data_IF_388670484566
#
_entry.id   IF_388670484566
#
_cell.length_a   1.000
_cell.length_b   1.000
_cell.length_c   1.000
_cell.angle_alpha   90.00
_cell.angle_beta   90.00
_cell.angle_gamma   90.00
#
_symmetry.space_group_name_H-M   'P 1'
#
loop_
_entity.id
_entity.type
_entity.pdbx_description
1 polymer ?
#
# COMPACT_ATOMS: atom_id res chain seq x y z
N UNK A 1 62.09 6.65 -0.44
CA UNK A 1 60.90 6.47 -1.81
C UNK A 1 59.48 5.25 -1.52
N UNK A 2 58.16 5.85 -1.50
CA UNK A 2 56.76 6.03 -1.27
C UNK A 2 57.24 4.72 -0.11
N UNK A 3 56.45 5.20 1.22
CA UNK A 3 54.83 5.96 1.59
C UNK A 3 54.18 5.45 1.11
N UNK A 4 53.02 4.68 0.67
CA UNK A 4 51.56 4.82 1.06
C UNK A 4 51.00 4.35 1.92
N UNK A 5 50.00 5.59 2.63
CA UNK A 5 49.64 5.65 3.63
C UNK A 5 48.16 5.23 3.39
N UNK A 6 46.91 5.33 4.76
CA UNK A 6 45.85 5.61 4.96
C UNK A 6 44.80 4.01 5.41
N UNK A 7 45.50 3.24 6.17
CA UNK A 7 44.39 2.65 6.67
C UNK A 7 43.65 3.56 8.09
N UNK A 8 43.25 4.43 7.76
CA UNK A 8 42.14 4.80 8.67
C UNK A 8 41.52 4.58 9.35
N UNK A 9 41.85 4.69 10.87
CA UNK A 9 40.77 4.00 11.48
C UNK A 9 39.18 5.01 12.44
N UNK A 10 38.68 4.58 12.47
CA UNK A 10 37.50 5.12 13.34
C UNK A 10 36.28 4.78 13.03
N UNK A 11 35.20 4.42 13.57
CA UNK A 11 34.83 4.50 14.74
C UNK A 11 33.84 5.43 14.81
N UNK A 12 32.39 5.00 14.70
CA UNK A 12 31.61 5.36 14.85
C UNK A 12 30.08 4.71 15.39
N UNK A 13 30.67 4.08 15.72
CA UNK A 13 29.43 3.05 16.85
C UNK A 13 28.64 3.88 17.58
N UNK A 14 27.67 4.78 16.57
CA UNK A 14 26.74 5.57 16.96
C UNK A 14 25.54 5.12 16.12
N UNK A 15 24.40 4.41 17.15
CA UNK A 15 23.22 4.06 16.78
C UNK A 15 22.12 4.64 15.84
N UNK A 16 22.60 4.49 14.51
CA UNK A 16 21.91 5.42 13.54
C UNK A 16 21.77 4.13 12.41
N UNK A 17 20.36 4.02 12.18
CA UNK A 17 19.68 2.60 11.55
C UNK A 17 19.63 3.28 9.92
N UNK A 18 21.02 4.05 9.25
CA UNK A 18 21.15 4.42 8.08
C UNK A 18 20.82 3.01 7.16
N UNK A 19 19.76 2.60 6.10
CA UNK A 19 19.79 1.99 5.64
C UNK A 19 20.94 1.65 4.62
N UNK A 20 21.56 1.12 4.29
CA UNK A 20 23.02 0.75 3.40
C UNK A 20 22.26 1.04 1.61
N UNK A 21 21.22 1.05 1.23
CA UNK A 21 20.69 1.77 0.24
C UNK A 21 20.76 2.76 -0.14
N UNK A 22 20.79 3.68 1.29
CA UNK A 22 20.93 5.39 1.10
C UNK A 22 22.24 5.88 0.74
N UNK A 23 22.91 4.96 1.81
CA UNK A 23 24.88 5.05 2.00
C UNK A 23 25.14 4.83 0.36
N UNK A 24 24.87 3.63 -0.18
CA UNK A 24 25.10 3.17 -1.48
C UNK A 24 25.17 4.39 -2.27
N UNK A 25 23.92 4.82 -2.65
CA UNK A 25 23.08 5.81 -3.71
C UNK A 25 24.02 7.28 -3.38
N UNK A 26 24.12 7.23 -2.43
CA UNK A 26 25.15 8.50 -2.31
C UNK A 26 26.68 8.21 -2.62
N UNK A 27 27.36 7.02 -2.39
CA UNK A 27 28.57 6.75 -2.69
C UNK A 27 28.51 6.27 -4.49
N UNK A 28 27.36 6.77 -5.21
CA UNK A 28 27.91 6.51 -6.11
C UNK A 28 27.08 7.92 -6.85
N UNK A 29 27.22 9.10 -6.34
CA UNK A 29 27.30 10.82 -6.74
C UNK A 29 25.65 10.93 -6.39
N UNK A 30 24.42 10.01 -6.37
CA UNK A 30 22.93 10.30 -6.27
C UNK A 30 22.86 11.85 -4.98
N UNK A 31 22.23 13.03 -5.42
CA UNK A 31 21.95 13.80 -4.93
C UNK A 31 20.69 13.52 -4.12
N UNK A 32 20.96 13.75 -2.28
CA UNK A 32 19.61 12.93 -1.52
C UNK A 32 18.24 13.50 -1.85
N UNK A 33 17.51 14.19 -2.73
CA UNK A 33 16.66 14.06 -3.58
C UNK A 33 16.15 12.92 -4.61
N UNK A 34 17.22 12.44 -5.07
CA UNK A 34 17.56 11.88 -6.03
C UNK A 34 17.32 10.33 -5.03
N UNK A 35 18.43 10.10 -4.47
CA UNK A 35 17.74 9.02 -3.48
C UNK A 35 16.65 8.68 -2.59
N UNK A 36 15.57 9.65 -1.88
CA UNK A 36 14.47 9.94 -1.94
C UNK A 36 13.57 9.37 -3.24
N UNK A 37 13.62 9.66 -4.20
CA UNK A 37 13.08 9.98 -4.81
C UNK A 37 12.77 8.06 -5.82
N UNK A 38 14.09 7.55 -5.96
CA UNK A 38 14.24 6.40 -6.86
C UNK A 38 14.78 4.87 -5.66
N UNK A 39 14.99 5.46 -4.13
CA UNK A 39 15.09 4.71 -3.75
C UNK A 39 14.18 4.15 -2.41
N UNK A 40 14.37 5.66 -1.21
CA UNK A 40 13.17 5.42 -0.36
C UNK A 40 11.96 5.31 -0.56
N UNK A 41 11.43 5.74 -1.81
CA UNK A 41 9.78 6.42 -2.28
C UNK A 41 9.09 5.02 -2.79
N UNK A 42 9.93 4.43 -3.90
CA UNK A 42 9.48 2.90 -4.52
C UNK A 42 9.34 1.94 -3.01
N UNK A 43 10.45 2.05 -2.30
CA UNK A 43 10.58 0.84 -1.26
C UNK A 43 9.08 1.04 -0.22
N UNK A 44 8.97 2.57 0.59
CA UNK A 44 7.62 2.46 1.06
C UNK A 44 6.58 2.61 0.08
N UNK A 45 6.63 2.85 -1.23
CA UNK A 45 5.09 2.86 -1.79
C UNK A 45 3.98 1.32 -1.25
N UNK A 46 4.69 -0.15 -1.77
CA UNK A 46 3.55 -0.94 -0.85
C UNK A 46 3.49 -0.90 0.59
N UNK A 47 3.92 -0.10 1.68
CA UNK A 47 3.83 -0.04 3.01
C UNK A 47 2.38 1.30 2.64
N UNK A 48 2.98 2.50 2.21
CA UNK A 48 2.05 3.36 1.98
C UNK A 48 0.55 2.96 1.19
N UNK A 49 0.85 2.58 0.40
CA UNK A 49 -0.07 1.69 -0.22
C UNK A 49 -1.40 0.85 0.48
N UNK A 50 -0.61 -0.11 1.49
CA UNK A 50 -1.35 -1.25 2.20
C UNK A 50 -2.34 0.12 3.38
N UNK A 51 -1.40 0.82 4.34
CA UNK A 51 -1.98 1.79 4.90
C UNK A 51 -3.42 2.44 4.31
N UNK A 52 -2.64 3.11 3.28
CA UNK A 52 -4.00 3.76 2.31
C UNK A 52 -5.30 2.93 2.36
N UNK A 53 -5.18 1.76 1.92
CA UNK A 53 -6.35 0.75 1.68
C UNK A 53 -6.95 0.62 3.27
N UNK A 54 -6.15 0.26 3.84
CA UNK A 54 -7.12 0.32 4.94
C UNK A 54 -7.42 1.58 6.00
N UNK A 55 -6.87 2.71 5.99
CA UNK A 55 -7.44 4.24 6.17
C UNK A 55 -8.97 4.32 5.30
N UNK A 56 -8.63 4.00 3.81
CA UNK A 56 -9.87 4.18 2.75
C UNK A 56 -11.24 3.07 3.81
N UNK A 57 -10.74 2.28 3.99
CA UNK A 57 -12.05 0.79 4.10
C UNK A 57 -12.37 1.57 5.41
N UNK A 58 -11.71 1.63 6.58
CA UNK A 58 -12.15 2.41 7.93
C UNK A 58 -12.60 3.55 8.19
N UNK A 59 -12.85 4.32 6.75
CA UNK A 59 -13.54 5.54 6.90
C UNK A 59 -14.95 5.48 5.65
N UNK A 60 -15.18 4.36 5.09
CA UNK A 60 -16.20 4.15 4.45
C UNK A 60 -17.18 2.95 5.17
N UNK A 61 -16.77 2.61 6.65
CA UNK A 61 -17.51 1.33 7.73
C UNK A 61 -17.99 2.09 8.78
N UNK A 62 -17.68 3.47 8.68
CA UNK A 62 -18.01 4.90 10.16
C UNK A 62 -19.26 5.42 10.16
N UNK A 63 -20.21 4.15 9.02
CA UNK A 63 -21.59 5.36 9.22
C UNK A 63 -22.47 5.80 9.44
N UNK A 64 -22.42 5.36 11.39
CA UNK A 64 -22.80 5.87 12.49
C UNK A 64 -22.21 6.87 13.42
N UNK A 65 -21.18 7.19 12.89
CA UNK A 65 -20.52 8.40 13.56
C UNK A 65 -20.22 9.33 12.62
N UNK A 66 -20.25 9.35 11.12
CA UNK A 66 -20.32 9.85 10.48
C UNK A 66 -22.30 10.77 10.26
N UNK A 67 -23.01 10.16 10.51
CA UNK A 67 -24.85 10.78 10.78
C UNK A 67 -24.92 11.17 11.67
N UNK A 68 -24.11 10.90 12.78
CA UNK A 68 -24.05 12.07 13.48
C UNK A 68 -23.26 13.91 13.44
N UNK A 69 -22.14 13.30 12.83
CA UNK A 69 -21.32 14.90 12.15
C UNK A 69 -21.66 15.46 10.80
N UNK A 70 -22.29 14.80 9.78
CA UNK A 70 -22.65 15.13 8.40
C UNK A 70 -24.22 16.34 9.23
N UNK A 71 -23.78 17.53 8.39
CA UNK A 71 -24.75 18.69 8.30
C UNK A 71 -25.48 18.23 6.86
N UNK A 72 -25.54 19.31 6.04
CA UNK A 72 -26.46 19.70 4.87
C UNK A 72 -26.01 18.72 3.65
N UNK A 73 -24.37 18.13 3.97
CA UNK A 73 -23.86 17.30 2.58
C UNK A 73 -23.80 16.12 3.41
N UNK A 74 -24.55 15.13 2.49
CA UNK A 74 -24.33 13.60 2.95
C UNK A 74 -22.98 12.59 2.25
N UNK A 75 -23.04 11.98 2.99
CA UNK A 75 -21.63 11.39 2.52
C UNK A 75 -21.98 9.93 1.90
N UNK A 76 -21.62 9.34 0.60
CA UNK A 76 -22.36 8.23 0.25
C UNK A 76 -22.55 6.95 1.25
N UNK A 77 -21.85 6.84 2.73
CA UNK A 77 -22.38 5.63 3.10
C UNK A 77 -23.82 5.95 3.94
N UNK A 78 -23.45 6.91 4.31
CA UNK A 78 -24.30 7.54 5.17
C UNK A 78 -26.23 7.71 4.13
N UNK A 79 -25.98 8.15 2.96
CA UNK A 79 -26.43 8.71 2.42
C UNK A 79 -27.73 6.62 1.81
N UNK A 80 -26.74 5.95 1.37
CA UNK A 80 -27.35 4.46 1.07
C UNK A 80 -27.67 4.10 2.51
N UNK A 81 -27.77 4.25 3.86
CA UNK A 81 -27.93 3.88 5.00
C UNK A 81 -29.27 4.59 4.99
N UNK A 82 -29.68 5.93 4.82
CA UNK A 82 -30.43 6.67 5.22
C UNK A 82 -31.79 6.15 3.80
N UNK A 83 -31.44 5.52 2.66
CA UNK A 83 -32.52 5.06 1.69
C UNK A 83 -33.05 3.69 2.63
N UNK A 84 -32.65 2.88 3.72
CA UNK A 84 -32.88 1.58 4.35
C UNK A 84 -34.63 1.87 4.52
N UNK A 85 -34.87 3.19 4.68
CA UNK A 85 -36.16 3.86 5.32
C UNK A 85 -37.05 3.94 4.37
N UNK A 86 -37.32 3.99 3.55
CA UNK A 86 -37.90 4.19 2.24
C UNK A 86 -38.14 2.54 1.47
N UNK A 87 -38.89 2.06 1.53
CA UNK A 87 -39.46 0.87 0.28
C UNK A 87 -39.02 0.91 -0.48
N UNK A 88 -39.67 2.07 -1.33
CA UNK A 88 -39.39 2.34 -2.81
C UNK A 88 -38.07 2.03 -3.49
N UNK A 89 -36.83 2.33 -2.72
CA UNK A 89 -35.43 2.60 -2.73
C UNK A 89 -34.60 1.31 -2.87
N UNK A 90 -35.43 0.55 -2.23
CA UNK A 90 -34.63 -0.95 -1.72
C UNK A 90 -34.19 -1.53 -2.87
N UNK A 91 -34.79 -1.59 -3.84
CA UNK A 91 -34.22 -2.45 -4.99
C UNK A 91 -33.13 -1.72 -5.34
N UNK A 92 -33.14 -0.77 -5.46
CA UNK A 92 -31.96 -0.12 -5.93
C UNK A 92 -30.77 0.07 -5.25
N UNK A 93 -30.67 0.14 -3.63
CA UNK A 93 -29.48 -0.20 -3.21
C UNK A 93 -29.81 -1.82 -2.57
N UNK A 94 -29.98 -2.64 -3.15
CA UNK A 94 -29.80 -4.21 -3.30
C UNK A 94 -28.71 -4.53 -4.59
N UNK A 95 -29.61 -3.51 -5.48
CA UNK A 95 -28.68 -3.98 -7.08
C UNK A 95 -26.94 -3.29 -6.86
N UNK A 96 -26.85 -1.95 -6.42
CA UNK A 96 -25.33 -1.46 -5.84
C UNK A 96 -24.56 -2.19 -4.80
N UNK A 97 -25.53 -2.83 -3.90
CA UNK A 97 -24.93 -3.72 -3.30
C UNK A 97 -24.49 -4.86 -3.84
N UNK A 98 -24.61 -5.84 -4.64
CA UNK A 98 -24.70 -6.94 -5.61
C UNK A 98 -23.74 -6.40 -6.26
N UNK A 99 -23.77 -5.11 -7.05
CA UNK A 99 -22.41 -4.50 -7.94
C UNK A 99 -20.90 -4.55 -6.98
N UNK A 100 -21.28 -4.17 -5.68
CA UNK A 100 -20.24 -4.13 -4.89
C UNK A 100 -19.45 -5.56 -4.66
N UNK A 101 -20.50 -6.22 -4.32
CA UNK A 101 -19.96 -7.50 -4.08
C UNK A 101 -19.31 -8.40 -4.86
N UNK A 102 -19.51 -8.09 -6.18
CA UNK A 102 -19.28 -8.73 -7.34
C UNK A 102 -17.74 -8.32 -7.95
N UNK A 103 -17.81 -6.79 -7.89
CA UNK A 103 -16.62 -6.32 -8.55
C UNK A 103 -15.09 -6.53 -6.77
N UNK A 104 -15.84 -6.56 -5.38
CA UNK A 104 -14.73 -6.99 -4.71
C UNK A 104 -14.53 -8.64 -4.87
N UNK A 105 -15.73 -9.29 -4.92
CA UNK A 105 -15.16 -10.92 -5.42
C UNK A 105 -14.42 -11.12 -6.57
N UNK A 106 -14.35 -10.19 -7.91
CA UNK A 106 -13.58 -10.02 -8.86
C UNK A 106 -11.90 -9.66 -8.70
N UNK A 107 -11.86 -8.83 -7.86
CA UNK A 107 -10.61 -8.43 -7.60
C UNK A 107 -10.20 -9.39 -6.66
N UNK A 108 -10.87 -10.24 -5.46
CA UNK A 108 -10.04 -11.01 -4.54
C UNK A 108 -9.55 -12.58 -5.30
N UNK A 109 -10.59 -12.96 -6.00
CA UNK A 109 -10.52 -14.03 -7.28
C UNK A 109 -9.61 -13.71 -8.17
N UNK A 110 -9.35 -12.64 -8.74
CA UNK A 110 -8.06 -12.16 -9.67
C UNK A 110 -6.65 -11.92 -9.22
N UNK A 111 -6.89 -11.73 -7.59
CA UNK A 111 -5.37 -11.49 -6.94
C UNK A 111 -5.25 -13.08 -6.40
N UNK A 112 -6.10 -14.06 -6.26
CA UNK A 112 -5.82 -15.67 -5.68
C UNK A 112 -5.24 -16.19 -6.80
N UNK A 113 -6.21 -15.98 -7.96
CA UNK A 113 -5.77 -16.48 -9.45
C UNK A 113 -3.86 -16.25 -9.82
N UNK A 114 -4.17 -14.92 -9.66
CA UNK A 114 -2.43 -14.21 -10.13
C UNK A 114 -1.43 -14.97 -9.07
N UNK A 115 -1.68 -15.16 -7.94
CA UNK A 115 -0.68 -15.47 -6.76
C UNK A 115 -0.61 -16.94 -7.38
N UNK A 116 -1.48 -17.93 -7.49
CA UNK A 116 -1.46 -19.06 -7.80
C UNK A 116 -0.69 -19.28 -9.53
N UNK A 117 -0.38 -18.35 -10.40
CA UNK A 117 0.37 -18.03 -11.53
C UNK A 117 1.36 -18.20 -11.30
N UNK A 118 1.85 -17.29 -10.27
CA UNK A 118 3.03 -16.89 -9.68
C UNK A 118 3.93 -17.78 -9.18
N UNK A 119 3.81 -18.52 -7.86
CA UNK A 119 3.89 -19.75 -7.60
C UNK A 119 4.07 -21.21 -8.57
N UNK A 120 3.53 -21.45 -9.37
CA UNK A 120 3.56 -22.22 -10.50
C UNK A 120 4.67 -21.60 -11.16
N UNK A 121 5.27 -20.52 -11.34
CA UNK A 121 6.49 -19.72 -12.22
C UNK A 121 8.04 -20.30 -11.28
N UNK A 122 7.68 -20.48 -10.09
CA UNK A 122 9.03 -20.58 -8.88
C UNK A 122 9.28 -22.06 -9.60
N UNK A 123 8.65 -23.13 -9.47
CA UNK A 123 8.62 -24.70 -9.13
C UNK A 123 9.93 -25.24 -10.51
N UNK A 124 9.93 -24.30 -11.49
CA UNK A 124 10.66 -25.01 -12.41
C UNK A 124 12.49 -24.40 -13.04
N UNK A 125 13.41 -24.45 -11.84
CA UNK A 125 14.50 -24.44 -13.23
C UNK A 125 15.45 -25.63 -12.82
N UNK A 126 15.27 -25.85 -11.08
CA UNK A 126 16.11 -26.48 -10.28
C UNK A 126 16.59 -28.11 -11.13
N UNK A 127 15.26 -28.69 -10.79
CA UNK A 127 15.09 -30.20 -11.02
C UNK A 127 16.38 -30.61 -11.92
N UNK A 128 17.26 -30.06 -12.92
CA UNK A 128 18.39 -30.25 -13.95
C UNK A 128 19.56 -29.97 -13.77
N UNK A 129 20.05 -30.35 -13.20
CA UNK A 129 21.61 -29.69 -12.88
C UNK A 129 22.19 -31.17 -12.06
#
# INVERSE_FOLDING_TARGET
MATVPGAGKGGSATGEHLPWQEEAALDLGANGWETFRRVTFPLLLPAVLSAYLVAVTISFDEVVIASFLVGTETTYPVYLFSQIRFPTLLPQMLAVAVVVLVATLAVVVGAELGRRVAERRLDLPEARA
#
